data_IF_962868423590
#
_entry.id   IF_962868423590
#
_cell.length_a   1.000
_cell.length_b   1.000
_cell.length_c   1.000
_cell.angle_alpha   90.00
_cell.angle_beta   90.00
_cell.angle_gamma   90.00
#
_symmetry.space_group_name_H-M   'P 1'
#
loop_
_entity.id
_entity.type
_entity.pdbx_description
1 polymer ?
#
# COMPACT_ATOMS: atom_id res chain seq x y z
N UNK A 1 3.29 -23.90 3.51
CA UNK A 1 2.12 -23.84 2.48
C UNK A 1 1.11 -22.57 2.60
N UNK A 2 1.37 -21.44 1.33
CA UNK A 2 0.78 -20.47 1.54
C UNK A 2 -0.52 -20.35 2.09
N UNK A 3 -0.50 -18.99 3.08
CA UNK A 3 -2.07 -18.80 3.75
C UNK A 3 -3.18 -18.16 2.05
N UNK A 4 -4.67 -18.67 2.84
CA UNK A 4 -5.10 -17.87 1.72
C UNK A 4 -5.30 -16.83 1.44
N UNK A 5 -4.79 -15.93 2.39
CA UNK A 5 -4.48 -14.02 1.74
C UNK A 5 -3.30 -14.21 0.91
N UNK A 6 -2.24 -14.85 1.19
CA UNK A 6 -0.94 -14.98 -0.03
C UNK A 6 -1.40 -15.60 -1.05
N UNK A 7 -2.49 -16.63 -1.26
CA UNK A 7 -2.64 -17.48 -2.21
C UNK A 7 -3.89 -16.21 -3.22
N UNK A 8 -4.25 -15.17 -2.69
CA UNK A 8 -4.95 -14.19 -3.40
C UNK A 8 -4.43 -12.87 -3.93
N UNK A 9 -2.90 -12.60 -3.58
CA UNK A 9 -2.04 -11.90 -3.97
C UNK A 9 -0.97 -12.74 -5.38
N UNK A 10 -1.12 -13.47 -4.89
CA UNK A 10 0.59 -14.48 -5.43
C UNK A 10 -0.10 -15.11 -6.87
N UNK A 11 -1.62 -15.57 -6.71
CA UNK A 11 -2.08 -15.88 -7.43
C UNK A 11 -2.51 -14.88 -8.88
N UNK A 12 -2.43 -14.13 -8.75
CA UNK A 12 -2.61 -12.95 -9.97
C UNK A 12 -1.67 -12.62 -10.43
N UNK A 13 -0.09 -12.63 -9.40
CA UNK A 13 1.06 -12.66 -9.95
C UNK A 13 1.78 -13.22 -10.84
N UNK A 14 0.96 -14.96 -10.69
CA UNK A 14 1.65 -16.18 -11.30
C UNK A 14 1.15 -16.22 -12.41
N UNK A 15 -0.78 -15.84 -12.92
CA UNK A 15 -1.49 -15.61 -13.80
C UNK A 15 -0.62 -14.12 -14.90
N UNK A 16 -0.11 -13.75 -14.30
CA UNK A 16 0.02 -12.17 -15.17
C UNK A 16 1.85 -12.51 -15.40
N UNK A 17 2.31 -13.82 -14.88
CA UNK A 17 3.79 -13.93 -15.35
C UNK A 17 4.75 -12.61 -14.37
N UNK A 18 4.50 -12.07 -13.27
CA UNK A 18 4.89 -11.18 -12.68
C UNK A 18 6.07 -11.90 -11.84
N UNK A 19 7.65 -12.17 -11.89
CA UNK A 19 8.14 -12.38 -11.05
C UNK A 19 8.40 -12.01 -9.84
N UNK A 20 8.56 -11.92 -8.77
CA UNK A 20 8.42 -12.00 -7.52
C UNK A 20 9.34 -13.34 -6.31
N UNK A 21 10.24 -12.35 -5.52
CA UNK A 21 10.39 -13.64 -4.51
C UNK A 21 9.94 -13.12 -3.12
N UNK A 22 9.51 -13.75 -2.27
CA UNK A 22 9.31 -13.77 -0.87
C UNK A 22 10.79 -14.07 -0.14
N UNK A 23 10.53 -12.39 1.28
CA UNK A 23 11.99 -13.16 2.28
C UNK A 23 11.36 -12.96 3.42
N UNK A 24 11.01 -14.33 4.28
CA UNK A 24 9.95 -14.26 5.48
C UNK A 24 11.09 -13.58 6.64
N UNK A 25 10.79 -12.50 7.13
CA UNK A 25 11.24 -11.78 8.40
C UNK A 25 10.34 -11.53 9.66
N UNK A 26 10.60 -11.62 10.78
CA UNK A 26 9.76 -10.79 11.62
C UNK A 26 9.13 -9.30 11.80
N UNK A 27 8.21 -8.92 12.03
CA UNK A 27 7.66 -7.35 11.65
C UNK A 27 8.90 -6.57 11.79
N UNK A 28 9.42 -5.66 11.55
CA UNK A 28 10.20 -4.51 11.29
C UNK A 28 9.34 -3.70 12.12
N UNK A 29 10.16 -2.87 12.95
CA UNK A 29 9.11 -1.87 13.88
C UNK A 29 10.13 -0.60 14.07
N UNK A 30 11.09 -0.45 13.36
CA UNK A 30 12.53 0.93 13.44
C UNK A 30 12.95 0.64 11.67
N UNK A 31 13.30 2.08 11.85
CA UNK A 31 13.71 2.27 10.13
C UNK A 31 14.86 1.54 9.83
N UNK A 32 15.83 1.89 10.64
CA UNK A 32 17.24 1.07 10.38
C UNK A 32 17.32 -0.48 10.27
N UNK A 33 16.39 -1.46 10.53
CA UNK A 33 16.05 -2.92 10.56
C UNK A 33 15.69 -3.27 9.11
N UNK A 34 14.85 -2.00 8.71
CA UNK A 34 13.89 -1.96 7.45
C UNK A 34 14.89 -2.17 6.26
N UNK A 35 16.45 -1.02 6.36
CA UNK A 35 17.14 -0.41 5.58
C UNK A 35 18.33 -1.34 5.06
N UNK A 36 18.55 -1.98 6.63
CA UNK A 36 19.26 -3.16 6.88
C UNK A 36 19.05 -4.31 5.72
N UNK A 37 17.32 -5.02 5.99
CA UNK A 37 17.19 -5.47 4.99
C UNK A 37 16.84 -5.13 3.48
N UNK A 38 16.44 -3.88 3.36
CA UNK A 38 16.54 -3.64 1.72
C UNK A 38 17.45 -3.98 0.86
N UNK A 39 18.74 -3.69 2.05
CA UNK A 39 20.13 -3.64 0.93
C UNK A 39 20.29 -4.84 0.94
N UNK A 40 20.08 -5.95 2.28
CA UNK A 40 19.90 -7.47 2.18
C UNK A 40 20.04 -7.99 0.82
N UNK A 41 18.53 -7.35 0.23
CA UNK A 41 17.53 -8.00 -0.66
C UNK A 41 17.83 -7.06 -2.06
N UNK A 42 19.03 -6.28 -1.83
CA UNK A 42 19.26 -5.26 -2.71
C UNK A 42 17.93 -4.57 -3.94
N UNK A 43 17.05 -4.53 -2.54
CA UNK A 43 16.09 -4.02 -2.87
C UNK A 43 15.18 -2.24 -2.28
N UNK A 44 14.03 -1.38 -3.35
CA UNK A 44 14.16 -0.44 -2.76
C UNK A 44 12.88 -0.40 -1.62
N UNK A 45 13.15 0.07 -0.44
CA UNK A 45 12.62 0.46 0.11
C UNK A 45 11.14 1.65 0.13
N UNK A 46 9.94 0.53 0.02
CA UNK A 46 9.02 1.41 -0.16
C UNK A 46 7.97 1.43 0.76
N UNK A 47 7.94 2.93 1.31
CA UNK A 47 6.49 3.46 2.11
C UNK A 47 5.19 4.12 1.24
N UNK A 48 4.39 3.24 2.19
CA UNK A 48 3.14 3.23 1.34
C UNK A 48 1.81 4.34 2.73
N UNK A 49 1.30 5.45 1.81
CA UNK A 49 0.71 5.91 2.47
C UNK A 49 -0.68 6.34 1.72
N UNK A 50 -1.98 6.60 2.81
CA UNK A 50 -3.48 5.94 2.47
C UNK A 50 -3.93 7.59 2.63
N UNK A 51 -4.49 8.06 1.87
CA UNK A 51 -5.19 9.42 1.53
C UNK A 51 -6.59 9.48 1.26
N UNK A 52 -7.59 10.23 1.81
CA UNK A 52 -8.52 10.92 1.09
C UNK A 52 -8.92 12.21 0.53
N UNK A 53 -9.05 12.27 -0.55
CA UNK A 53 -9.84 13.67 -1.10
C UNK A 53 -11.36 13.56 -0.68
N UNK A 54 -12.27 14.02 0.74
CA UNK A 54 -13.25 13.45 1.23
C UNK A 54 -14.38 14.63 0.04
N UNK A 55 -14.38 15.53 0.22
CA UNK A 55 -15.24 16.32 -0.99
C UNK A 55 -14.94 16.11 -2.28
N UNK A 56 -14.09 15.52 -3.29
CA UNK A 56 -14.16 14.59 -4.32
C UNK A 56 -14.63 12.71 -4.48
N UNK A 57 -14.72 12.61 -2.91
CA UNK A 57 -14.83 11.17 -2.93
C UNK A 57 -14.03 10.29 -2.92
N UNK A 58 -12.53 10.74 -3.84
CA UNK A 58 -11.45 9.93 -4.23
C UNK A 58 -10.52 9.55 -2.87
N UNK A 59 -9.79 8.52 -3.48
CA UNK A 59 -9.04 7.43 -2.07
C UNK A 59 -7.40 7.61 -3.07
N UNK A 60 -6.49 7.47 -2.59
CA UNK A 60 -5.09 7.28 -3.63
C UNK A 60 -4.25 6.73 -2.13
N UNK A 61 -3.92 6.23 -3.00
CA UNK A 61 -2.59 5.05 -2.68
C UNK A 61 -0.90 5.35 -3.03
N UNK A 62 -0.44 6.31 -2.00
CA UNK A 62 1.20 6.80 -2.38
C UNK A 62 1.74 5.65 -1.58
N UNK A 63 2.69 5.64 -3.14
CA UNK A 63 3.86 4.90 -2.96
C UNK A 63 5.31 5.24 -3.14
N UNK A 64 5.87 5.85 -2.18
CA UNK A 64 7.33 6.31 -1.73
C UNK A 64 8.32 5.82 -1.60
N UNK A 65 9.61 5.88 -2.38
CA UNK A 65 10.57 5.85 -2.19
C UNK A 65 11.20 6.10 -1.11
N UNK A 66 12.49 4.90 -0.31
CA UNK A 66 12.98 6.10 0.64
C UNK A 66 13.42 7.11 0.48
N UNK A 67 13.60 8.16 1.34
CA UNK A 67 13.85 9.24 1.34
C UNK A 67 13.37 10.21 0.56
N UNK A 68 12.63 10.15 -0.33
CA UNK A 68 11.19 10.42 -1.14
C UNK A 68 10.31 11.47 0.23
N UNK A 69 9.94 12.50 -0.45
CA UNK A 69 8.62 13.39 0.68
C UNK A 69 8.13 14.11 -0.47
N UNK A 70 6.50 14.51 -0.15
CA UNK A 70 5.93 15.62 -0.13
C UNK A 70 5.36 15.96 0.40
N UNK A 71 5.04 17.75 -0.06
CA UNK A 71 4.57 18.72 1.06
C UNK A 71 2.79 18.41 0.70
N UNK A 72 1.84 18.28 1.95
CA UNK A 72 0.33 18.36 1.61
C UNK A 72 -0.23 19.13 0.42
N UNK A 73 0.24 20.16 0.28
CA UNK A 73 0.43 21.70 -0.47
C UNK A 73 0.56 21.18 -1.91
N UNK A 74 1.62 20.78 -1.90
CA UNK A 74 1.66 20.25 -3.43
C UNK A 74 1.42 19.06 -3.64
N UNK A 75 1.01 18.15 -3.16
CA UNK A 75 0.01 16.92 -3.76
C UNK A 75 -1.07 17.00 -3.88
N UNK A 76 -1.85 18.46 -3.53
CA UNK A 76 -3.53 18.61 -3.27
C UNK A 76 -3.22 19.28 -4.77
N UNK A 77 -2.23 20.04 -4.94
CA UNK A 77 -2.19 20.83 -5.95
C UNK A 77 -1.94 20.05 -7.23
N UNK A 78 -0.60 19.21 -7.35
CA UNK A 78 -0.87 18.20 -8.59
C UNK A 78 -1.68 17.13 -8.85
N UNK A 79 -2.59 16.72 -7.91
CA UNK A 79 -3.47 16.18 -7.75
C UNK A 79 -4.68 16.48 -8.48
N UNK A 80 -5.21 18.02 -8.32
CA UNK A 80 -6.33 18.76 -8.35
C UNK A 80 -7.39 18.04 -7.23
N UNK A 81 -7.03 17.31 -6.74
CA UNK A 81 -8.09 16.28 -5.74
C UNK A 81 -8.46 17.49 -4.60
N UNK A 82 -7.92 18.35 -4.06
CA UNK A 82 -8.39 19.61 -2.95
C UNK A 82 -8.01 18.81 -1.99
N UNK A 83 -8.27 19.62 -0.55
CA UNK A 83 -7.28 18.98 0.31
C UNK A 83 -7.75 17.73 1.03
N UNK A 84 -6.75 16.63 1.40
CA UNK A 84 -6.12 15.57 1.08
C UNK A 84 -6.20 15.62 2.95
N UNK A 85 -6.72 14.12 3.33
CA UNK A 85 -6.63 13.65 4.59
C UNK A 85 -6.01 12.40 4.80
N UNK A 86 -4.94 11.74 5.36
CA UNK A 86 -4.43 11.17 5.77
C UNK A 86 -4.71 10.17 6.91
N UNK A 87 -5.01 8.84 6.89
CA UNK A 87 -5.50 8.17 8.05
C UNK A 87 -6.59 8.22 8.36
N UNK A 88 -7.06 7.06 9.66
CA UNK A 88 -8.51 6.15 9.42
C UNK A 88 -9.14 7.15 10.64
N UNK A 89 -9.77 8.01 10.09
CA UNK A 89 -11.32 8.28 10.01
C UNK A 89 -12.08 7.07 9.92
N UNK A 90 -12.24 5.88 10.52
CA UNK A 90 -13.25 4.41 10.36
C UNK A 90 -13.71 4.62 9.31
N UNK A 91 -12.95 3.92 7.91
CA UNK A 91 -13.76 3.97 6.66
C UNK A 91 -14.94 3.62 7.06
N UNK A 92 -16.07 3.98 7.12
CA UNK A 92 -17.49 4.11 7.13
C UNK A 92 -18.12 3.01 6.28
N UNK A 93 -17.61 3.70 4.71
CA UNK A 93 -18.24 3.13 3.44
C UNK A 93 -17.52 2.00 3.45
N UNK A 94 -18.46 1.18 2.96
CA UNK A 94 -17.37 -0.39 2.34
C UNK A 94 -16.68 0.13 0.84
N UNK A 95 -15.76 0.36 1.11
CA UNK A 95 -14.84 0.46 -0.61
C UNK A 95 -14.86 -0.91 -0.96
N UNK A 96 -15.68 -1.34 -2.22
CA UNK A 96 -15.66 -2.33 -2.63
C UNK A 96 -14.10 -3.38 -2.61
N UNK A 97 -12.98 -2.41 -2.06
CA UNK A 97 -11.78 -3.21 -2.12
C UNK A 97 -12.03 -2.99 -0.45
N UNK A 98 -12.05 -4.56 0.12
CA UNK A 98 -11.76 -4.67 1.39
C UNK A 98 -10.08 -4.30 1.80
N UNK A 99 -9.39 -3.45 1.96
CA UNK A 99 -8.42 -3.05 2.17
C UNK A 99 -8.33 -3.33 3.72
N UNK A 100 -8.77 -4.59 4.48
CA UNK A 100 -9.10 -5.15 5.29
C UNK A 100 -7.86 -5.73 6.21
N UNK A 101 -6.73 -4.35 6.45
CA UNK A 101 -5.39 -4.57 6.61
C UNK A 101 -5.70 -3.71 7.81
N UNK A 102 -4.65 -4.34 9.10
CA UNK A 102 -4.43 -3.18 10.21
C UNK A 102 -3.41 -2.39 9.84
N UNK A 103 -3.76 -1.05 10.43
CA UNK A 103 -2.93 0.06 10.50
C UNK A 103 -1.45 -0.06 10.02
N UNK A 104 -0.92 0.58 9.49
CA UNK A 104 0.03 0.12 8.45
C UNK A 104 0.70 -0.91 7.36
N UNK A 105 -0.20 -1.69 7.45
CA UNK A 105 -0.30 -2.46 6.02
C UNK A 105 -1.08 -2.25 5.17
N UNK A 106 -1.24 -1.34 4.33
CA UNK A 106 -1.63 -0.64 2.97
C UNK A 106 -0.51 -0.82 2.44
N UNK A 107 -0.74 -1.64 1.34
CA UNK A 107 0.68 -2.06 0.19
C UNK A 107 -0.22 -2.10 -1.06
N UNK A 108 0.60 -1.76 -2.00
CA UNK A 108 0.24 -1.77 -3.95
C UNK A 108 -0.49 -3.69 -3.91
N UNK A 109 -0.13 -4.47 -3.29
CA UNK A 109 -0.52 -5.83 -3.76
C UNK A 109 -2.11 -5.95 -3.26
N UNK A 110 -2.59 -5.41 -2.25
CA UNK A 110 -3.92 -4.83 -2.10
C UNK A 110 -5.10 -4.97 -2.97
N UNK A 111 -4.56 -4.15 -4.06
CA UNK A 111 -5.00 -3.78 -4.87
C UNK A 111 -5.70 -5.03 -5.51
N UNK A 112 -4.87 -5.91 -5.36
CA UNK A 112 -5.04 -8.14 -6.57
C UNK A 112 -6.37 -8.08 -5.27
N UNK A 113 -6.97 -7.76 -4.15
CA UNK A 113 -7.49 -8.65 -3.34
C UNK A 113 -9.28 -6.98 -3.38
N UNK A 114 -8.84 -6.57 -4.69
CA UNK A 114 -10.19 -5.93 -5.16
C UNK A 114 -11.18 -7.19 -5.69
N UNK A 115 -12.31 -7.35 -4.83
CA UNK A 115 -13.45 -8.16 -5.50
C UNK A 115 -13.70 -7.34 -5.91
N UNK A 116 -13.48 -7.48 -7.27
CA UNK A 116 -14.46 -7.29 -8.88
C UNK A 116 -15.80 -8.03 -8.41
N UNK A 117 -16.95 -7.14 -7.98
CA UNK A 117 -18.11 -7.83 -8.37
C UNK A 117 -18.69 -8.39 -9.68
N UNK A 118 -19.09 -9.24 -9.90
CA UNK A 118 -19.63 -9.37 -11.66
C UNK A 118 -20.35 -8.21 -11.84
#
# INVERSE_FOLDING_TARGET
MLTNKEIQIYGPLQKLKILYEGFPHPPIVTLDEGLALAETMKAVAVKDLFGEAPKKKLFFLFLLAEGEFFTGKALQETLGAGHLTFGDKKIKRPFPVSFAVKKGLYRPWNCFLVRNKP
#
